data_IF_175102492656
#
_entry.id   IF_175102492656
#
_cell.length_a   1.000
_cell.length_b   1.000
_cell.length_c   1.000
_cell.angle_alpha   90.00
_cell.angle_beta   90.00
_cell.angle_gamma   90.00
#
_symmetry.space_group_name_H-M   'P 1'
#
loop_
_entity.id
_entity.type
_entity.pdbx_description
1 polymer ?
#
# COMPACT_ATOMS: atom_id res chain seq x y z
N UNK A 1 5.28 19.50 8.18
CA UNK A 1 6.02 18.15 8.74
C UNK A 1 7.57 18.48 8.81
N UNK A 2 8.08 17.42 9.71
CA UNK A 2 9.50 17.67 10.14
C UNK A 2 10.60 17.46 9.55
N UNK A 3 10.61 16.76 8.62
CA UNK A 3 11.17 15.98 7.23
C UNK A 3 10.28 15.42 6.30
N UNK A 4 11.34 15.48 5.18
CA UNK A 4 10.79 14.56 3.70
C UNK A 4 10.13 13.06 3.80
N UNK A 5 9.10 12.95 3.25
CA UNK A 5 8.52 11.71 3.50
C UNK A 5 9.36 10.60 1.98
N UNK A 6 10.12 9.84 2.52
CA UNK A 6 11.59 9.04 1.94
C UNK A 6 11.96 10.06 0.37
N UNK A 7 11.56 9.81 -0.42
CA UNK A 7 12.06 10.90 -1.58
C UNK A 7 10.72 11.89 -2.66
N UNK A 8 9.82 12.25 -1.17
CA UNK A 8 8.77 13.14 -1.54
C UNK A 8 8.50 14.51 -0.60
N UNK A 9 8.81 15.74 -1.14
CA UNK A 9 8.71 16.89 -0.50
C UNK A 9 7.11 16.94 0.10
N UNK A 10 6.52 16.94 0.92
CA UNK A 10 4.83 17.03 0.89
C UNK A 10 4.47 18.58 1.44
N UNK A 11 3.91 18.79 0.31
CA UNK A 11 3.04 20.34 0.41
C UNK A 11 1.69 20.20 0.23
N UNK A 12 1.40 21.67 0.29
CA UNK A 12 -0.46 22.16 0.40
C UNK A 12 -1.07 21.07 -1.25
N UNK A 13 -0.30 20.87 -1.85
CA UNK A 13 -0.97 19.72 -3.23
C UNK A 13 -1.63 18.70 -2.56
N UNK A 14 -1.01 17.95 -1.21
CA UNK A 14 -1.14 16.88 -0.67
C UNK A 14 -2.83 17.38 -0.04
N UNK A 15 -3.50 18.35 0.20
CA UNK A 15 -4.52 18.87 1.13
C UNK A 15 -5.77 19.33 -0.35
N UNK A 16 -5.38 19.13 -1.48
CA UNK A 16 -6.21 20.12 -2.98
C UNK A 16 -7.74 19.29 -3.02
N UNK A 17 -7.79 18.31 -2.24
CA UNK A 17 -9.59 17.97 -2.20
C UNK A 17 -10.00 18.18 -0.88
N UNK A 18 -9.60 19.05 -0.09
CA UNK A 18 -10.38 19.46 0.80
C UNK A 18 -9.87 20.53 1.38
N UNK A 19 -9.52 21.70 0.02
CA UNK A 19 -9.03 23.13 0.65
C UNK A 19 -9.73 23.95 1.81
N UNK A 20 -11.22 23.35 1.95
CA UNK A 20 -11.95 24.36 2.47
C UNK A 20 -11.72 24.12 4.28
N UNK A 21 -10.91 22.84 4.04
CA UNK A 21 -10.62 23.02 5.99
C UNK A 21 -9.25 23.80 6.16
N UNK A 22 -8.55 24.63 5.17
CA UNK A 22 -7.59 25.74 5.30
C UNK A 22 -6.76 25.59 6.11
N UNK A 23 -5.93 24.52 6.07
CA UNK A 23 -4.25 23.80 6.48
C UNK A 23 -3.85 23.74 6.00
N UNK A 24 -2.61 24.25 6.54
CA UNK A 24 -0.99 24.39 5.61
C UNK A 24 0.00 23.51 5.75
N UNK A 25 0.41 23.20 5.09
CA UNK A 25 1.54 22.31 4.98
C UNK A 25 3.03 22.98 4.72
N UNK A 26 4.13 23.28 5.93
CA UNK A 26 5.16 23.66 5.85
C UNK A 26 6.53 22.95 6.88
N UNK A 27 7.29 23.04 5.98
CA UNK A 27 9.13 22.59 6.46
C UNK A 27 9.93 23.91 7.26
N UNK A 28 9.40 25.11 7.32
CA UNK A 28 10.03 26.05 7.90
C UNK A 28 9.44 26.28 9.81
N UNK A 29 10.67 25.63 10.20
CA UNK A 29 10.67 25.55 11.87
C UNK A 29 10.59 26.64 12.75
N UNK A 30 10.30 27.87 11.91
CA UNK A 30 9.94 29.02 12.88
C UNK A 30 8.68 28.45 12.97
N UNK A 31 7.66 28.18 12.54
CA UNK A 31 6.07 27.84 12.81
C UNK A 31 5.67 27.27 13.94
N UNK A 32 7.01 26.04 14.57
CA UNK A 32 6.93 24.97 15.51
C UNK A 32 6.11 25.60 16.32
N UNK A 33 6.04 26.95 17.04
CA UNK A 33 5.30 27.31 18.19
C UNK A 33 3.52 27.42 17.32
N UNK A 34 3.23 27.93 16.55
CA UNK A 34 2.07 28.06 15.96
C UNK A 34 1.67 27.07 15.33
N UNK A 35 1.90 26.06 15.09
CA UNK A 35 1.72 25.11 14.19
C UNK A 35 1.16 24.08 15.21
N UNK A 36 -0.27 23.71 14.60
CA UNK A 36 -1.25 22.49 15.45
C UNK A 36 -0.91 20.91 15.22
N UNK A 37 0.36 20.53 14.52
CA UNK A 37 1.10 19.81 14.48
C UNK A 37 2.47 19.28 13.95
N UNK A 38 3.24 18.44 14.62
CA UNK A 38 4.08 18.47 13.77
C UNK A 38 4.47 17.00 13.64
N UNK A 39 4.45 16.05 12.31
CA UNK A 39 4.63 14.90 12.04
C UNK A 39 6.33 14.56 11.39
N UNK A 40 6.09 13.44 12.27
CA UNK A 40 7.42 12.97 12.38
C UNK A 40 7.27 11.54 11.24
N UNK A 41 7.93 11.53 10.15
CA UNK A 41 8.09 9.96 9.11
C UNK A 41 9.54 9.37 9.91
N UNK A 42 9.06 8.50 10.90
CA UNK A 42 9.59 7.76 11.30
C UNK A 42 11.04 7.06 10.80
N UNK A 43 10.85 6.20 9.39
CA UNK A 43 11.88 5.70 8.65
C UNK A 43 13.55 6.61 8.62
N UNK A 44 12.90 7.91 8.53
CA UNK A 44 14.05 9.05 8.06
C UNK A 44 14.29 10.05 9.34
N UNK A 45 13.78 9.09 10.40
CA UNK A 45 13.52 11.17 11.49
C UNK A 45 14.67 10.83 11.88
N UNK A 46 15.69 11.55 12.09
CA UNK A 46 17.27 12.24 12.48
C UNK A 46 16.81 12.17 14.33
N UNK A 47 17.25 11.09 15.16
CA UNK A 47 17.40 11.31 16.33
C UNK A 47 18.18 12.74 17.17
N UNK A 48 19.10 13.60 16.24
CA UNK A 48 19.64 14.23 16.56
C UNK A 48 18.87 15.73 16.48
N UNK A 49 18.20 15.76 15.26
CA UNK A 49 17.74 16.68 14.95
C UNK A 49 15.84 16.71 15.37
N UNK A 50 15.58 16.86 16.48
CA UNK A 50 14.25 16.35 16.90
C UNK A 50 13.69 18.12 17.26
N UNK A 51 12.36 17.98 17.32
CA UNK A 51 11.82 19.25 17.58
C UNK A 51 11.40 18.76 19.21
N UNK A 52 11.26 20.62 19.98
CA UNK A 52 11.81 19.93 21.38
C UNK A 52 10.56 18.97 22.24
N UNK A 53 11.26 18.72 23.13
CA UNK A 53 10.30 17.59 23.34
C UNK A 53 9.21 18.07 24.23
N UNK A 54 9.12 18.86 24.84
CA UNK A 54 7.93 19.35 25.40
C UNK A 54 6.96 20.29 23.94
N UNK A 55 6.35 19.79 23.85
CA UNK A 55 4.94 20.06 22.75
C UNK A 55 4.43 21.33 23.32
N UNK A 56 3.74 21.72 22.94
CA UNK A 56 2.42 23.05 23.28
C UNK A 56 1.17 22.32 23.59
N UNK A 57 0.88 22.61 24.47
CA UNK A 57 -0.66 21.83 24.75
C UNK A 57 -1.46 21.02 24.17
N UNK A 58 -1.58 22.34 23.27
CA UNK A 58 -2.76 22.06 21.90
C UNK A 58 -2.10 21.69 20.81
N UNK A 59 -0.72 21.39 20.84
CA UNK A 59 -0.10 20.32 19.42
C UNK A 59 -0.03 19.06 19.65
N UNK A 60 0.05 18.91 18.57
CA UNK A 60 0.35 17.37 18.09
C UNK A 60 1.57 16.91 18.19
N UNK A 61 2.20 15.90 18.43
CA UNK A 61 3.18 15.01 17.69
C UNK A 61 2.44 14.08 17.58
N UNK A 62 2.78 13.78 15.92
CA UNK A 62 2.20 13.00 14.86
C UNK A 62 3.36 11.81 14.04
N UNK A 63 2.73 10.20 15.05
CA UNK A 63 3.91 9.38 14.35
C UNK A 63 3.40 8.83 12.78
N UNK A 64 4.36 8.99 11.98
CA UNK A 64 4.10 8.98 10.52
C UNK A 64 4.85 7.92 9.86
N UNK A 65 4.05 7.10 9.77
CA UNK A 65 4.92 5.69 8.73
C UNK A 65 4.26 4.88 7.56
N UNK A 66 4.81 4.62 6.60
CA UNK A 66 4.15 4.23 5.29
C UNK A 66 5.19 2.66 5.21
N UNK A 67 5.60 2.36 5.86
CA UNK A 67 6.72 0.85 5.68
C UNK A 67 5.94 0.09 6.57
N UNK A 68 6.26 -1.09 6.66
CA UNK A 68 5.66 -2.64 7.73
C UNK A 68 6.12 -2.29 9.02
N UNK A 69 5.82 -2.63 9.67
CA UNK A 69 6.40 -3.18 10.99
C UNK A 69 8.15 -3.78 11.00
N UNK A 70 8.78 -4.36 9.91
CA UNK A 70 9.96 -5.27 9.62
C UNK A 70 11.00 -3.39 9.18
N UNK A 71 10.03 -2.68 9.20
CA UNK A 71 10.90 -1.17 8.43
C UNK A 71 10.81 -0.10 8.87
N UNK A 72 10.58 -0.03 10.33
CA UNK A 72 10.72 0.93 11.34
C UNK A 72 12.38 1.81 11.47
N UNK A 73 12.05 2.27 12.04
CA UNK A 73 13.64 3.30 12.22
C UNK A 73 14.30 2.17 13.09
N UNK A 74 15.66 2.12 13.33
CA UNK A 74 16.26 1.13 14.19
C UNK A 74 16.62 2.19 15.48
N UNK A 75 16.86 3.49 15.04
CA UNK A 75 16.81 4.06 16.29
C UNK A 75 15.50 4.97 16.62
N UNK A 76 15.10 6.33 15.95
CA UNK A 76 13.97 6.95 16.22
C UNK A 76 13.07 5.91 16.98
N UNK A 77 12.41 4.83 16.23
CA UNK A 77 11.32 4.52 16.95
C UNK A 77 11.67 3.64 17.91
N UNK A 78 12.96 3.24 18.46
CA UNK A 78 13.11 2.89 20.07
C UNK A 78 12.98 4.06 21.19
N UNK A 79 13.45 5.27 20.71
CA UNK A 79 13.69 6.42 21.27
C UNK A 79 12.44 6.79 22.10
N UNK A 80 11.69 6.93 20.51
CA UNK A 80 10.30 8.13 20.67
C UNK A 80 9.07 7.25 21.15
N UNK A 81 9.63 5.51 20.86
CA UNK A 81 7.97 4.77 20.87
C UNK A 81 7.19 4.85 22.10
N UNK A 82 7.74 5.65 23.57
CA UNK A 82 6.73 5.92 24.95
C UNK A 82 6.05 7.05 24.66
N UNK A 83 5.68 7.65 25.23
CA UNK A 83 5.07 9.14 25.72
C UNK A 83 5.59 10.51 24.90
N UNK A 84 5.34 10.03 23.83
CA UNK A 84 6.31 11.16 22.42
C UNK A 84 4.87 11.46 21.77
N UNK A 85 4.41 10.33 21.12
CA UNK A 85 3.28 11.27 20.15
C UNK A 85 2.18 11.23 20.98
N UNK A 86 1.05 12.09 20.19
CA UNK A 86 -0.69 12.06 20.69
C UNK A 86 -1.43 11.56 19.29
N UNK A 87 -1.07 11.06 18.12
CA UNK A 87 -1.36 10.41 17.21
C UNK A 87 -0.27 9.59 16.15
N UNK A 88 -1.24 8.70 15.47
CA UNK A 88 -0.16 7.61 14.51
C UNK A 88 -1.56 8.11 13.26
N UNK A 89 -0.76 8.24 12.19
CA UNK A 89 -0.96 8.08 11.08
C UNK A 89 0.05 7.21 9.92
N UNK A 90 -1.05 6.22 9.23
CA UNK A 90 -0.18 4.83 8.77
C UNK A 90 -1.32 4.36 7.85
N UNK A 91 -0.83 3.64 7.00
CA UNK A 91 -1.62 2.51 5.98
C UNK A 91 -2.46 1.58 6.63
N UNK A 92 -2.62 1.09 8.20
CA UNK A 92 -3.06 0.58 9.34
C UNK A 92 -4.24 0.96 9.94
N UNK A 93 -5.54 0.59 9.51
CA UNK A 93 -6.92 0.69 9.55
C UNK A 93 -7.47 1.03 10.99
N UNK A 94 -6.46 0.88 12.15
CA UNK A 94 -6.59 1.19 13.17
C UNK A 94 -5.64 2.19 13.77
N UNK A 95 -5.03 3.25 12.72
CA UNK A 95 -4.13 4.13 13.67
C UNK A 95 -5.46 5.77 13.50
N UNK A 96 -5.26 6.28 14.03
CA UNK A 96 -6.05 7.86 14.66
C UNK A 96 -6.43 8.53 13.10
N UNK A 97 -5.36 8.34 12.04
CA UNK A 97 -5.35 8.88 10.24
C UNK A 97 -4.96 8.11 9.62
N UNK A 98 -6.35 7.26 9.33
CA UNK A 98 -5.96 6.41 8.26
C UNK A 98 -5.87 6.59 6.65
N UNK A 99 -4.26 6.46 6.17
CA UNK A 99 -3.75 6.88 5.12
C UNK A 99 -3.29 5.53 4.18
N UNK A 100 -4.24 5.25 3.66
CA UNK A 100 -3.86 4.01 2.53
C UNK A 100 -2.94 4.17 0.93
N UNK A 101 -2.38 3.07 1.00
CA UNK A 101 -1.55 3.53 -0.50
C UNK A 101 -2.71 3.63 -1.62
N UNK A 102 -4.19 2.99 -1.36
CA UNK A 102 -4.80 3.32 -2.24
C UNK A 102 -6.50 2.79 -1.90
N UNK A 103 -7.49 2.68 -2.48
CA UNK A 103 -8.76 1.90 -2.11
C UNK A 103 -9.44 2.02 -3.56
N UNK A 104 -10.32 0.98 -3.06
CA UNK A 104 -11.66 1.07 -4.00
C UNK A 104 -12.76 2.12 -3.78
N UNK A 105 -13.28 2.41 -5.18
CA UNK A 105 -14.60 3.76 -4.49
C UNK A 105 -15.56 3.14 -5.73
N UNK A 106 -16.91 2.93 -4.78
CA UNK A 106 -17.94 2.53 -5.96
C UNK A 106 -17.85 3.53 -6.75
N UNK A 107 -18.69 3.24 -7.97
CA UNK A 107 -19.05 3.75 -9.49
C UNK A 107 -20.58 4.10 -9.15
N UNK A 108 -20.39 5.46 -9.62
CA UNK A 108 -21.81 6.27 -9.52
C UNK A 108 -22.02 7.03 -11.10
N UNK A 109 -22.78 6.37 -11.97
CA UNK A 109 -23.38 5.30 -12.04
C UNK A 109 -22.22 3.51 -11.96
N UNK A 110 -23.08 2.32 -12.22
CA UNK A 110 -22.16 1.47 -12.35
C UNK A 110 -22.25 1.19 -14.00
N UNK A 111 -20.72 0.28 -14.03
CA UNK A 111 -21.07 0.30 -15.97
C UNK A 111 -21.74 -0.83 -16.27
N UNK A 112 -22.13 -1.26 -17.44
CA UNK A 112 -22.41 -2.74 -17.78
C UNK A 112 -21.57 -3.02 -18.76
N UNK A 113 -20.72 -3.46 -18.90
CA UNK A 113 -19.58 -3.78 -19.48
C UNK A 113 -20.47 -5.42 -19.86
N UNK A 114 -20.35 -5.60 -21.81
CA UNK A 114 -20.56 -6.84 -22.29
C UNK A 114 -19.43 -7.86 -21.91
N UNK A 115 -20.24 -9.23 -21.84
CA UNK A 115 -19.17 -10.15 -22.18
C UNK A 115 -18.44 -10.41 -23.26
N UNK A 116 -18.66 -10.28 -24.55
CA UNK A 116 -17.87 -9.99 -25.46
C UNK A 116 -17.25 -9.13 -25.57
N UNK A 117 -17.10 -8.16 -24.72
CA UNK A 117 -15.89 -7.08 -24.33
C UNK A 117 -14.68 -7.41 -23.51
N UNK A 118 -15.50 -8.32 -22.24
CA UNK A 118 -14.67 -8.99 -21.41
C UNK A 118 -13.68 -10.01 -22.54
N UNK A 119 -14.88 -10.85 -23.20
CA UNK A 119 -13.57 -11.73 -23.72
C UNK A 119 -12.55 -11.32 -24.83
N UNK A 120 -12.72 -10.27 -25.30
CA UNK A 120 -11.75 -9.44 -26.45
C UNK A 120 -10.95 -9.18 -25.58
N UNK A 121 -10.72 -8.47 -24.48
CA UNK A 121 -9.90 -8.27 -23.64
C UNK A 121 -8.84 -9.55 -23.53
N UNK A 122 -9.84 -10.29 -22.73
CA UNK A 122 -8.99 -11.16 -22.34
C UNK A 122 -7.98 -12.16 -23.26
N UNK A 123 -8.53 -12.30 -24.78
CA UNK A 123 -8.09 -13.16 -25.77
C UNK A 123 -6.70 -12.10 -26.29
N UNK A 124 -7.24 -10.96 -25.64
CA UNK A 124 -5.60 -9.70 -26.66
C UNK A 124 -4.21 -10.48 -25.21
N UNK A 125 -4.52 -10.47 -24.56
CA UNK A 125 -3.60 -10.57 -24.02
C UNK A 125 -2.76 -12.09 -24.02
N UNK A 126 -1.55 -12.21 -24.25
CA UNK A 126 -0.80 -13.19 -24.46
C UNK A 126 0.18 -13.87 -23.80
N UNK A 127 0.17 -13.16 -22.79
CA UNK A 127 1.07 -13.84 -21.73
C UNK A 127 0.64 -13.68 -20.37
N UNK A 128 1.22 -14.77 -19.40
CA UNK A 128 0.56 -15.24 -18.36
C UNK A 128 0.96 -14.48 -17.29
N UNK A 129 1.80 -14.57 -16.60
CA UNK A 129 2.21 -13.62 -15.24
C UNK A 129 3.15 -12.56 -15.39
N UNK A 130 2.97 -11.49 -15.14
CA UNK A 130 4.12 -10.77 -14.88
C UNK A 130 4.50 -10.08 -13.15
N UNK A 131 5.76 -10.51 -12.74
CA UNK A 131 5.97 -9.84 -11.16
C UNK A 131 7.17 -8.61 -11.53
N UNK A 132 7.03 -7.22 -11.14
CA UNK A 132 7.46 -6.06 -11.29
C UNK A 132 8.17 -5.73 -9.62
N UNK A 133 9.65 -6.31 -9.77
CA UNK A 133 10.12 -5.90 -8.04
C UNK A 133 11.21 -5.51 -8.10
N UNK A 134 11.92 -4.46 -7.28
CA UNK A 134 13.24 -4.27 -7.65
C UNK A 134 14.02 -4.16 -5.77
N UNK A 135 13.00 -4.96 -4.99
CA UNK A 135 13.60 -4.91 -3.42
C UNK A 135 13.50 -6.71 -3.01
N UNK A 136 14.82 -6.96 -3.14
CA UNK A 136 14.93 -8.57 -3.21
C UNK A 136 15.39 -9.16 -1.52
N UNK A 137 15.38 -10.22 -0.99
CA UNK A 137 15.91 -10.42 0.00
C UNK A 137 14.59 -9.95 1.53
N UNK A 138 13.38 -9.87 1.29
CA UNK A 138 12.53 -9.19 2.13
C UNK A 138 12.12 -10.03 3.06
N UNK A 139 11.72 -9.09 4.25
CA UNK A 139 11.00 -9.36 5.25
C UNK A 139 10.21 -11.34 4.94
N UNK A 140 9.52 -10.91 3.92
CA UNK A 140 8.47 -11.99 3.46
C UNK A 140 8.85 -13.09 2.85
N UNK A 141 10.39 -12.66 2.25
CA UNK A 141 11.00 -13.89 1.49
C UNK A 141 10.17 -14.56 0.68
N UNK A 142 9.16 -13.11 -0.11
CA UNK A 142 8.29 -13.43 -1.78
C UNK A 142 9.45 -14.07 -2.83
N UNK A 143 10.81 -13.36 -2.73
CA UNK A 143 11.29 -14.01 -3.95
C UNK A 143 11.39 -15.11 -3.88
N UNK A 144 11.02 -16.12 -3.17
CA UNK A 144 11.80 -17.93 -2.72
C UNK A 144 10.24 -18.45 -3.69
N UNK A 145 9.05 -17.68 -3.18
CA UNK A 145 7.97 -18.11 -3.46
C UNK A 145 7.94 -18.23 -5.19
N UNK A 146 8.15 -17.05 -5.66
CA UNK A 146 8.16 -17.06 -6.92
C UNK A 146 8.69 -17.65 -7.86
N UNK A 147 10.34 -17.61 -7.63
CA UNK A 147 11.27 -18.67 -7.54
C UNK A 147 10.87 -20.09 -7.78
N UNK A 148 10.24 -20.75 -7.12
CA UNK A 148 9.36 -22.20 -6.63
C UNK A 148 7.91 -22.01 -8.14
N UNK A 149 7.51 -21.18 -7.69
CA UNK A 149 6.56 -21.27 -8.71
C UNK A 149 6.60 -20.73 -10.25
N UNK A 150 7.92 -20.05 -10.93
CA UNK A 150 8.45 -20.27 -12.17
C UNK A 150 8.88 -21.30 -12.13
N UNK A 151 9.18 -22.26 -11.56
CA UNK A 151 9.07 -24.13 -12.20
C UNK A 151 8.45 -24.62 -13.00
N UNK A 152 7.35 -24.16 -12.53
CA UNK A 152 5.84 -24.85 -12.77
C UNK A 152 4.66 -23.63 -13.59
N UNK A 153 4.71 -22.52 -13.77
CA UNK A 153 4.56 -21.19 -14.74
C UNK A 153 5.32 -20.67 -15.22
N UNK A 154 5.22 -20.02 -16.63
CA UNK A 154 5.76 -19.13 -16.65
C UNK A 154 5.87 -17.26 -16.35
N UNK A 155 6.96 -17.25 -15.17
CA UNK A 155 6.69 -15.54 -14.78
C UNK A 155 7.99 -14.82 -15.44
N UNK A 156 7.45 -13.57 -16.39
CA UNK A 156 8.20 -12.43 -16.66
C UNK A 156 8.47 -12.21 -15.37
N UNK A 157 9.63 -11.88 -14.49
CA UNK A 157 10.33 -11.22 -13.92
C UNK A 157 11.05 -9.45 -14.09
N UNK A 158 10.28 -8.26 -13.59
CA UNK A 158 11.01 -7.21 -14.19
C UNK A 158 11.73 -6.90 -12.85
N UNK A 159 12.59 -5.77 -13.20
CA UNK A 159 12.98 -4.79 -11.78
C UNK A 159 14.65 -5.69 -11.58
N UNK A 160 14.88 -5.34 -10.65
CA UNK A 160 16.52 -5.48 -9.79
C UNK A 160 16.08 -6.94 -9.19
N UNK A 161 14.82 -7.91 -8.97
CA UNK A 161 15.37 -8.92 -8.75
C UNK A 161 14.61 -9.87 -9.60
N UNK A 162 15.08 -9.54 -10.98
CA UNK A 162 14.63 -10.44 -12.00
C UNK A 162 15.81 -10.01 -13.46
N UNK A 163 15.69 -11.03 -14.54
CA UNK A 163 16.52 -10.40 -15.23
C UNK A 163 15.89 -9.41 -16.64
N UNK A 164 14.48 -9.19 -16.47
CA UNK A 164 13.83 -7.55 -17.55
C UNK A 164 13.97 -6.91 -16.74
N UNK A 165 14.32 -5.94 -17.37
CA UNK A 165 14.33 -3.92 -17.08
C UNK A 165 12.82 -3.60 -17.24
N UNK A 166 13.11 -2.69 -16.56
CA UNK A 166 11.69 -1.62 -16.33
C UNK A 166 12.31 -0.76 -15.88
N UNK A 167 12.90 0.15 -16.98
CA UNK A 167 13.59 1.58 -16.40
C UNK A 167 12.52 2.34 -15.47
N UNK A 168 13.14 2.96 -14.07
CA UNK A 168 12.65 3.43 -13.37
C UNK A 168 11.98 4.87 -13.72
N UNK A 169 10.92 5.31 -14.05
CA UNK A 169 10.28 6.36 -14.29
C UNK A 169 10.31 7.95 -13.31
N UNK A 170 10.46 9.07 -13.01
CA UNK A 170 10.11 10.04 -12.93
C UNK A 170 8.65 10.61 -12.60
N UNK A 171 7.78 9.90 -13.26
CA UNK A 171 6.50 10.03 -13.43
C UNK A 171 5.70 9.53 -11.86
N UNK A 172 5.06 10.22 -11.19
CA UNK A 172 4.17 10.39 -10.25
C UNK A 172 3.22 9.19 -10.09
N UNK A 173 2.33 8.77 -11.22
CA UNK A 173 1.41 8.37 -11.75
C UNK A 173 2.29 7.14 -12.73
N UNK A 174 2.66 6.01 -11.36
CA UNK A 174 3.52 5.08 -12.56
C UNK A 174 2.51 4.34 -13.41
N UNK A 175 0.78 4.30 -13.79
CA UNK A 175 0.14 3.40 -14.21
C UNK A 175 0.45 3.62 -15.97
N UNK A 176 1.13 5.18 -16.02
CA UNK A 176 1.36 5.81 -17.43
C UNK A 176 2.76 5.25 -17.68
N UNK A 177 3.35 4.55 -17.16
CA UNK A 177 4.88 3.98 -17.58
C UNK A 177 4.77 3.09 -19.10
N UNK A 178 6.11 3.32 -19.65
CA UNK A 178 5.83 2.25 -20.85
C UNK A 178 6.28 0.93 -20.51
N UNK A 179 6.26 0.41 -19.05
CA UNK A 179 6.08 -0.79 -18.30
C UNK A 179 4.56 -0.77 -18.17
N UNK A 180 4.57 -0.13 -17.58
CA UNK A 180 2.65 -0.99 -17.18
C UNK A 180 1.62 -0.65 -18.25
N UNK A 181 1.67 0.37 -19.22
CA UNK A 181 1.27 -0.24 -20.56
C UNK A 181 1.39 -1.32 -21.59
N UNK A 182 2.96 -1.81 -21.33
CA UNK A 182 3.22 -2.65 -21.85
C UNK A 182 2.56 -4.46 -20.82
N UNK A 183 2.68 -4.02 -19.90
CA UNK A 183 2.12 -5.19 -18.82
C UNK A 183 0.63 -5.17 -19.16
N UNK A 184 -0.10 -4.36 -18.99
CA UNK A 184 -1.48 -4.42 -19.28
C UNK A 184 -2.04 -4.82 -20.35
N UNK A 185 -0.94 -4.71 -21.72
CA UNK A 185 -1.26 -5.02 -22.59
C UNK A 185 -1.03 -6.17 -22.93
N UNK A 186 -0.24 -7.10 -22.40
CA UNK A 186 0.35 -8.48 -22.57
C UNK A 186 -0.11 -9.09 -21.57
N UNK A 187 -0.17 -9.01 -20.06
CA UNK A 187 -0.24 -10.24 -19.20
C UNK A 187 -1.40 -10.19 -18.75
N UNK A 188 -2.07 -11.49 -18.67
CA UNK A 188 -3.57 -11.78 -17.73
C UNK A 188 -3.34 -11.92 -16.21
N UNK A 189 -2.23 -11.63 -15.42
CA UNK A 189 -1.97 -11.92 -13.81
C UNK A 189 -0.88 -11.36 -14.04
N UNK A 190 -0.65 -10.86 -12.68
CA UNK A 190 0.49 -10.14 -11.99
C UNK A 190 0.11 -10.74 -10.48
N UNK A 191 1.60 -10.44 -10.42
CA UNK A 191 1.93 -10.87 -8.63
C UNK A 191 2.14 -9.45 -7.97
N UNK A 192 1.00 -9.13 -6.90
CA UNK A 192 1.06 -8.30 -6.27
C UNK A 192 1.66 -9.08 -4.52
N UNK A 193 2.69 -8.83 -4.45
CA UNK A 193 3.45 -9.80 -2.93
C UNK A 193 4.42 -8.59 -2.62
N UNK A 194 3.72 -8.04 -1.20
CA UNK A 194 4.28 -7.09 -0.61
C UNK A 194 5.78 -7.57 0.05
N UNK A 195 6.77 -6.79 0.10
CA UNK A 195 7.34 -7.06 0.80
C UNK A 195 7.67 -7.46 2.22
N UNK A 196 6.70 -7.45 3.04
CA UNK A 196 6.37 -8.17 4.22
C UNK A 196 4.83 -8.84 4.34
N UNK A 197 4.88 -9.31 4.95
CA UNK A 197 3.36 -10.38 4.89
C UNK A 197 2.73 -10.11 6.10
N UNK A 198 2.06 -9.14 6.33
CA UNK A 198 1.58 -8.28 7.53
C UNK A 198 -0.12 -7.87 6.90
N UNK A 199 -0.92 -7.82 8.40
CA UNK A 199 -2.08 -7.27 7.84
C UNK A 199 -1.85 -6.16 8.05
N UNK A 200 -3.16 -5.31 6.94
CA UNK A 200 -3.47 -3.75 6.67
C UNK A 200 -2.15 -3.58 5.69
N UNK A 201 -0.88 -4.11 5.47
CA UNK A 201 -0.10 -4.15 4.80
C UNK A 201 0.07 -4.34 3.42
N UNK A 202 -1.04 -3.18 2.39
CA UNK A 202 -1.49 -3.57 1.16
C UNK A 202 -1.52 -2.38 0.27
N UNK A 203 -0.41 -2.33 -0.58
CA UNK A 203 0.46 -1.39 -0.73
C UNK A 203 0.04 -1.09 -2.66
N UNK A 204 0.21 0.05 -3.48
CA UNK A 204 0.51 0.69 -4.65
C UNK A 204 0.49 -0.65 -5.65
N UNK A 205 1.05 -1.61 -5.09
CA UNK A 205 1.49 -2.94 -6.09
C UNK A 205 0.06 -3.90 -6.58
N UNK A 206 -0.85 -3.00 -5.88
CA UNK A 206 -2.39 -4.13 -5.98
C UNK A 206 -3.03 -2.63 -7.11
N UNK A 207 -2.99 -1.45 -5.85
CA UNK A 207 -4.05 -0.62 -6.51
C UNK A 207 -3.63 0.28 -7.94
N UNK A 208 -2.26 -0.30 -8.33
CA UNK A 208 -1.99 0.84 -9.48
C UNK A 208 -2.49 -0.24 -10.68
N UNK A 209 -2.79 -1.30 -10.68
CA UNK A 209 -2.58 -2.09 -11.54
C UNK A 209 -3.99 -2.82 -11.59
N UNK A 210 -5.23 -2.99 -11.03
CA UNK A 210 -6.19 -3.48 -10.63
C UNK A 210 -7.15 -3.16 -11.78
N UNK A 211 -7.09 -2.02 -12.49
CA UNK A 211 -7.77 -1.17 -13.29
C UNK A 211 -7.14 -1.86 -14.95
N UNK A 212 -6.14 -2.53 -14.81
CA UNK A 212 -5.40 -3.34 -16.17
C UNK A 212 -5.91 -4.55 -16.84
N UNK A 213 -7.17 -4.95 -16.48
CA UNK A 213 -7.66 -6.01 -16.58
C UNK A 213 -6.71 -6.96 -16.12
N UNK A 214 -5.88 -6.89 -15.31
CA UNK A 214 -4.81 -8.26 -14.78
C UNK A 214 -5.45 -8.64 -13.91
N UNK A 215 -5.41 -10.09 -13.67
CA UNK A 215 -5.64 -10.87 -12.55
C UNK A 215 -4.68 -10.59 -10.87
N UNK A 216 -5.01 -10.12 -10.08
CA UNK A 216 -3.84 -9.93 -8.94
C UNK A 216 -3.13 -11.58 -8.12
N UNK A 217 -2.28 -11.79 -8.39
CA UNK A 217 -2.15 -13.34 -7.43
C UNK A 217 -1.42 -12.11 -5.98
N UNK A 218 -2.10 -12.51 -4.85
CA UNK A 218 -1.73 -12.26 -3.48
C UNK A 218 -1.55 -13.32 -2.67
N UNK A 219 -0.32 -13.28 -1.61
CA UNK A 219 0.03 -14.20 -0.96
C UNK A 219 -0.69 -14.91 0.10
N UNK A 220 -1.96 -13.66 0.99
CA UNK A 220 -2.63 -14.43 1.69
C UNK A 220 -3.91 -13.46 1.47
N UNK A 221 -5.23 -14.49 1.25
CA UNK A 221 -6.49 -14.24 1.33
C UNK A 221 -6.83 -13.19 2.67
N UNK A 222 -6.75 -13.34 3.49
CA UNK A 222 -7.83 -12.74 4.73
C UNK A 222 -6.81 -11.35 4.95
N UNK A 223 -5.64 -11.03 3.91
CA UNK A 223 -4.76 -9.92 4.23
C UNK A 223 -5.71 -8.55 2.90
N UNK A 224 -6.12 -9.29 2.32
CA UNK A 224 -7.16 -8.57 0.96
C UNK A 224 -8.17 -8.86 0.56
N UNK A 225 -8.92 -9.74 1.34
CA UNK A 225 -10.48 -9.79 1.25
C UNK A 225 -10.93 -8.65 2.37
N UNK A 226 -10.81 -7.53 2.98
CA UNK A 226 -11.37 -7.12 3.58
C UNK A 226 -11.14 -5.25 3.08
N UNK A 227 -10.02 -5.41 2.14
CA UNK A 227 -10.63 -4.12 0.99
C UNK A 227 -10.27 -4.33 -0.38
N UNK A 228 -10.84 -6.00 -0.80
CA UNK A 228 -11.30 -5.80 -2.31
C UNK A 228 -12.34 -6.48 -2.72
N UNK A 229 -12.91 -6.73 -3.46
CA UNK A 229 -14.14 -7.37 -3.65
C UNK A 229 -13.85 -8.79 -3.93
N UNK A 230 -14.89 -9.53 -3.13
CA UNK A 230 -14.76 -10.98 -3.49
C UNK A 230 -14.71 -11.78 -5.33
N UNK A 231 -14.07 -12.21 -5.39
CA UNK A 231 -13.60 -12.95 -7.13
C UNK A 231 -12.86 -11.88 -7.61
N UNK A 232 -12.07 -10.63 -7.52
CA UNK A 232 -11.10 -9.96 -8.00
C UNK A 232 -9.61 -9.74 -7.57
N UNK A 233 -9.16 -10.93 -7.35
CA UNK A 233 -8.14 -11.57 -6.79
C UNK A 233 -7.57 -13.26 -6.53
N UNK A 234 -6.71 -14.24 -6.71
CA UNK A 234 -6.35 -14.89 -6.31
C UNK A 234 -5.11 -14.98 -5.08
N UNK A 235 -5.39 -16.33 -3.85
CA UNK A 235 -4.42 -15.94 -3.28
C UNK A 235 -4.16 -17.17 -3.19
N UNK A 236 -2.39 -17.01 -3.07
CA UNK A 236 -1.94 -18.02 -3.28
C UNK A 236 -1.98 -18.87 -1.68
N UNK A 237 -2.72 -18.21 -0.55
CA UNK A 237 -2.48 -19.85 0.37
C UNK A 237 -4.11 -20.39 0.23
N UNK A 238 -4.74 -20.26 -0.97
CA UNK A 238 -5.69 -21.01 -1.44
C UNK A 238 -5.41 -22.44 -1.69
N UNK A 239 -4.24 -22.64 -1.94
CA UNK A 239 -3.72 -23.14 -2.91
C UNK A 239 -2.49 -24.36 -1.81
N UNK A 240 -2.48 -25.81 -1.89
CA UNK A 240 -1.48 -26.89 -0.74
C UNK A 240 -0.15 -26.38 -2.01
N UNK A 241 0.09 -25.90 -2.38
CA UNK A 241 1.03 -25.56 -3.74
C UNK A 241 1.40 -24.84 -4.49
N UNK A 242 2.78 -24.09 -4.80
CA UNK A 242 2.80 -23.61 -5.78
C UNK A 242 2.81 -24.18 -7.29
N UNK A 243 2.35 -25.01 -7.38
CA UNK A 243 2.57 -26.14 -8.71
C UNK A 243 0.77 -26.37 -8.51
N UNK A 244 -0.49 -26.22 -7.53
CA UNK A 244 -1.45 -26.53 -7.61
C UNK A 244 -2.23 -24.30 -8.16
N UNK A 245 -1.23 -23.75 -7.78
CA UNK A 245 -1.85 -22.23 -8.56
C UNK A 245 -1.46 -22.83 -9.74
N UNK A 246 -0.19 -22.95 -9.97
CA UNK A 246 -0.08 -23.10 -11.99
C UNK A 246 -0.80 -23.83 -12.62
N UNK A 247 -1.40 -24.89 -12.16
CA UNK A 247 -2.36 -25.81 -12.44
C UNK A 247 -3.74 -24.81 -12.59
N UNK A 248 -4.13 -24.18 -11.73
CA UNK A 248 -5.00 -23.01 -11.51
C UNK A 248 -4.66 -22.42 -12.69
N UNK A 249 -4.02 -21.37 -12.78
CA UNK A 249 -3.47 -20.26 -13.46
C UNK A 249 -3.48 -21.00 -14.94
N UNK A 250 -3.38 -21.85 -15.41
CA UNK A 250 -3.58 -23.00 -16.77
C UNK A 250 -4.78 -22.81 -16.81
N UNK A 251 -5.66 -23.54 -15.83
CA UNK A 251 -6.78 -23.54 -16.14
C UNK A 251 -7.56 -22.08 -17.24
N UNK A 252 -7.48 -20.90 -16.09
CA UNK A 252 -7.74 -19.87 -16.39
C UNK A 252 -7.32 -19.47 -17.72
N UNK A 253 -5.70 -19.80 -18.10
CA UNK A 253 -5.67 -19.08 -19.50
C UNK A 253 -6.40 -20.16 -20.60
N UNK A 254 -6.77 -21.51 -20.18
CA UNK A 254 -7.44 -22.28 -21.36
C UNK A 254 -9.01 -21.92 -21.38
N UNK A 255 -9.37 -21.32 -20.18
CA UNK A 255 -11.07 -21.41 -20.04
C UNK A 255 -11.42 -20.00 -19.84
N UNK A 256 -11.51 -19.03 -20.97
CA UNK A 256 -11.20 -17.63 -20.63
C UNK A 256 -13.13 -17.24 -20.00
N UNK A 257 -14.20 -18.01 -19.97
CA UNK A 257 -15.20 -17.71 -19.59
C UNK A 257 -14.93 -17.34 -17.83
N UNK A 258 -14.03 -18.30 -17.04
CA UNK A 258 -13.78 -18.34 -15.97
C UNK A 258 -12.66 -17.49 -15.20
N UNK A 259 -12.15 -17.15 -16.84
CA UNK A 259 -10.94 -15.85 -16.10
C UNK A 259 -11.98 -14.33 -16.38
N UNK A 260 -12.81 -14.22 -17.08
CA UNK A 260 -13.29 -13.14 -17.05
C UNK A 260 -14.32 -12.82 -15.90
N UNK A 261 -14.86 -13.88 -15.07
CA UNK A 261 -15.47 -13.50 -14.31
C UNK A 261 -14.54 -13.17 -13.00
N UNK A 262 -13.55 -12.30 -13.01
CA UNK A 262 -12.57 -11.45 -12.10
C UNK A 262 -12.54 -10.32 -12.68
N UNK A 263 -13.32 -9.68 -13.95
CA UNK A 263 -13.08 -8.66 -14.22
C UNK A 263 -15.06 -7.98 -13.74
N UNK A 264 -15.91 -8.93 -13.29
CA UNK A 264 -16.96 -8.38 -12.82
C UNK A 264 -17.43 -7.51 -12.01
N UNK A 265 -16.32 -7.57 -10.96
CA UNK A 265 -16.29 -6.15 -9.83
C UNK A 265 -15.93 -4.51 -10.55
N UNK A 266 -15.37 -4.61 -11.85
CA UNK A 266 -14.89 -3.48 -11.93
C UNK A 266 -15.83 -3.12 -12.79
N UNK A 267 -17.02 -2.94 -12.83
CA UNK A 267 -18.36 -2.56 -13.60
C UNK A 267 -18.78 -2.09 -12.25
N UNK A 268 -18.30 -2.35 -10.80
CA UNK A 268 -19.29 -1.83 -9.86
C UNK A 268 -18.00 -0.67 -8.82
N UNK A 269 -16.69 -1.08 -9.13
CA UNK A 269 -15.53 0.00 -8.36
C UNK A 269 -14.58 0.51 -9.90
N UNK A 270 -14.18 1.32 -9.03
CA UNK A 270 -12.87 2.06 -9.56
C UNK A 270 -11.85 1.86 -8.61
N UNK A 271 -10.53 1.87 -8.90
CA UNK A 271 -9.90 1.91 -8.10
C UNK A 271 -9.30 3.13 -7.99
N UNK A 272 -8.81 3.69 -6.69
CA UNK A 272 -8.38 4.99 -6.51
C UNK A 272 -6.26 4.94 -5.89
N UNK A 273 -5.82 4.90 -7.06
CA UNK A 273 -4.06 4.06 -7.10
C UNK A 273 -3.98 5.69 -6.33
N UNK A 274 -2.31 5.04 -5.70
CA UNK A 274 -1.30 6.04 -4.69
C UNK A 274 -1.04 7.28 -5.75
N UNK A 275 -0.98 8.57 -5.74
CA UNK A 275 -1.31 8.73 -4.19
C UNK A 275 -2.65 8.94 -3.36
N UNK A 276 -3.98 8.76 -4.12
CA UNK A 276 -4.76 8.96 -2.95
C UNK A 276 -5.38 8.62 -2.19
N UNK A 277 -4.77 7.72 -1.23
CA UNK A 277 -4.87 7.25 -0.03
C UNK A 277 -3.88 8.28 0.65
N UNK A 278 -2.97 8.91 0.41
CA UNK A 278 -2.12 9.72 1.21
C UNK A 278 -3.00 10.82 1.20
N UNK A 279 -3.74 11.42 0.03
CA UNK A 279 -4.43 12.44 -0.06
C UNK A 279 -5.43 12.22 0.84
N UNK A 280 -6.43 11.55 1.12
CA UNK A 280 -7.47 11.31 2.67
C UNK A 280 -6.72 11.12 3.68
N UNK A 281 -5.83 10.12 4.04
CA UNK A 281 -4.84 10.77 5.09
C UNK A 281 -4.89 12.08 5.83
N UNK A 282 -3.95 12.90 4.20
CA UNK A 282 -4.00 14.24 4.61
C UNK A 282 -4.96 15.00 5.00
N UNK A 283 -6.09 14.85 4.67
CA UNK A 283 -7.13 15.64 4.76
C UNK A 283 -7.96 14.97 6.03
N UNK A 284 -7.63 14.20 6.36
CA UNK A 284 -8.48 13.20 7.75
C UNK A 284 -7.50 13.85 8.97
N UNK A 285 -6.23 13.98 8.24
CA UNK A 285 -5.11 14.97 9.65
C UNK A 285 -5.80 16.38 9.59
N UNK A 286 -5.47 16.86 9.04
CA UNK A 286 -6.27 18.15 8.39
C UNK A 286 -7.77 18.42 9.41
N UNK A 287 -8.78 17.42 9.24
CA UNK A 287 -10.39 17.55 9.78
C UNK A 287 -9.85 17.45 11.08
N UNK A 288 -9.00 16.54 11.72
CA UNK A 288 -8.95 16.29 12.98
C UNK A 288 -8.23 17.22 13.55
N UNK A 289 -7.35 17.86 13.30
CA UNK A 289 -6.78 19.07 13.44
C UNK A 289 -7.29 20.33 13.82
N UNK A 290 -8.41 20.28 13.27
CA UNK A 290 -9.22 21.21 13.04
C UNK A 290 -10.34 21.19 13.88
N UNK A 291 -11.07 20.10 14.36
CA UNK A 291 -12.07 19.53 15.32
C UNK A 291 -11.12 19.30 16.61
N UNK A 292 -9.80 19.88 16.49
CA UNK A 292 -9.04 19.56 17.98
C UNK A 292 -8.57 21.10 18.46
N UNK A 293 -9.29 22.16 17.55
CA UNK A 293 -8.84 23.42 17.37
C UNK A 293 -8.88 24.42 19.07
N UNK A 294 -10.23 23.97 19.59
CA UNK A 294 -10.69 24.52 20.98
C UNK A 294 -10.12 23.57 21.99
N UNK A 295 -9.57 22.93 21.75
CA UNK A 295 -9.17 21.62 23.30
C UNK A 295 -7.38 22.39 23.71
N UNK A 296 -7.93 22.80 25.17
CA UNK A 296 -6.71 23.34 25.37
C UNK A 296 -5.18 22.32 25.75
N UNK A 297 -5.32 21.32 25.82
CA UNK A 297 -4.78 19.77 26.47
C UNK A 297 -5.05 19.11 25.60
N UNK A 298 -4.28 18.86 24.64
CA UNK A 298 -4.09 16.87 23.70
C UNK A 298 -3.44 16.02 25.02
N UNK A 299 -4.02 14.83 24.58
CA UNK A 299 -3.61 13.93 24.97
C UNK A 299 -3.05 12.67 24.55
N UNK A 300 -2.34 11.67 24.56
CA UNK A 300 -2.03 10.66 23.58
C UNK A 300 -3.46 9.71 23.31
N UNK A 301 -3.21 9.44 22.33
CA UNK A 301 -4.44 8.31 22.11
C UNK A 301 -3.98 6.77 22.00
N UNK A 302 -4.80 5.88 22.32
CA UNK A 302 -4.49 4.55 22.61
C UNK A 302 -3.14 4.13 21.74
N UNK A 303 -3.46 4.28 20.55
CA UNK A 303 -2.59 3.49 19.56
C UNK A 303 -1.52 4.55 19.24
N UNK A 304 -1.11 6.25 20.37
CA UNK A 304 -0.18 6.36 20.45
C UNK A 304 0.73 6.84 21.82
N UNK A 305 -0.43 6.13 22.35
CA UNK A 305 0.86 5.84 23.96
C UNK A 305 1.75 4.67 24.10
N UNK A 306 1.73 3.53 23.46
CA UNK A 306 2.62 3.22 23.30
C UNK A 306 3.47 2.15 21.49
N UNK A 307 3.46 2.99 20.94
CA UNK A 307 4.02 2.85 19.27
C UNK A 307 4.80 1.48 19.15
N UNK A 308 5.43 1.04 19.97
CA UNK A 308 5.65 -0.57 19.95
C UNK A 308 4.72 -1.85 20.00
N UNK A 309 3.81 -1.33 21.31
CA UNK A 309 2.82 -2.14 21.67
C UNK A 309 1.48 -2.06 20.51
N UNK A 310 1.39 -1.15 19.59
CA UNK A 310 0.76 -0.98 18.66
C UNK A 310 0.91 -1.40 17.26
N UNK A 311 2.28 -0.64 16.72
CA UNK A 311 2.40 -0.80 15.54
C UNK A 311 3.21 -2.02 15.07
N UNK A 312 3.76 -2.69 16.20
CA UNK A 312 4.76 -3.97 16.12
C UNK A 312 3.96 -4.97 16.69
N UNK A 313 3.01 -5.10 18.05
CA UNK A 313 2.50 -6.23 18.58
C UNK A 313 1.41 -6.44 18.21
N UNK A 314 0.51 -5.13 16.88
CA UNK A 314 -0.66 -5.94 16.57
C UNK A 314 -0.27 -5.77 14.82
N UNK A 315 0.98 -6.16 14.71
CA UNK A 315 0.88 -6.21 13.43
C UNK A 315 0.37 -7.41 12.37
N UNK A 316 0.15 -8.40 13.28
CA UNK A 316 0.41 -9.74 12.67
C UNK A 316 1.07 -9.99 11.14
N UNK A 317 2.31 -9.72 11.36
CA UNK A 317 3.50 -9.59 10.37
C UNK A 317 3.59 -11.20 10.75
N UNK A 318 3.85 -11.88 9.61
CA UNK A 318 4.13 -13.42 9.55
C UNK A 318 5.37 -13.78 8.69
N UNK A 319 6.80 -13.55 9.44
CA UNK A 319 8.23 -13.55 8.98
C UNK A 319 8.13 -14.96 7.89
N UNK A 320 9.08 -14.69 6.69
CA UNK A 320 8.95 -15.58 5.50
C UNK A 320 7.73 -16.16 4.52
N UNK A 321 6.94 -15.77 5.30
CA UNK A 321 5.65 -16.41 4.71
C UNK A 321 5.32 -16.87 3.09
N UNK A 322 6.43 -16.19 2.28
CA UNK A 322 6.80 -16.28 1.09
C UNK A 322 7.16 -17.65 0.65
N UNK A 323 8.45 -18.14 2.07
CA UNK A 323 8.75 -19.59 2.07
C UNK A 323 7.90 -20.76 2.43
N UNK A 324 6.78 -20.06 4.09
CA UNK A 324 5.87 -21.26 4.20
C UNK A 324 4.38 -21.61 2.87
N UNK A 325 4.69 -20.73 1.85
CA UNK A 325 3.95 -21.16 0.62
C UNK A 325 4.46 -21.88 -0.11
N UNK A 326 5.51 -22.64 -0.22
CA UNK A 326 6.10 -23.79 -1.07
C UNK A 326 5.66 -24.98 -0.62
N UNK A 327 5.35 -25.23 0.89
CA UNK A 327 5.35 -26.65 1.21
C UNK A 327 7.14 -27.18 2.15
N UNK A 328 6.68 -28.04 2.65
CA UNK A 328 7.61 -28.80 2.81
C UNK A 328 8.75 -29.61 2.03
#
# INVERSE_FOLDING_TARGET
>A
MWEDYSDAHISDEYLKYCKELNCHVTFNRSFVKESAAIVHYDRTLNPNDLPPRKRQPHQHYVFFLMESAHYVSPIAFNLLQKDYYTLTMSFRRDSDIYSPFGYLKLRNPPLKTSQSTWLSIAVSKRKMIVWAASFCGTASQRELFVAELQKYVKVDVYGDCGPLKCPKTTLINMQYTKCEKMFKKNYKFYIAFENSACKDFVTEKIFNRVESHMVPIVPKRSFYEPLLPEGSFIAADDFESPKELADYIYYLNSNLTAYVEYYKWKDYYESIPFPGGFHMGMCQLCGRLRADADIGAIYPTESATDIRKWYIGRSDCIPSYGKSLIGD
#
